data_IF_973986656336
#
_entry.id   IF_973986656336
#
_cell.length_a   1.000
_cell.length_b   1.000
_cell.length_c   1.000
_cell.angle_alpha   90.00
_cell.angle_beta   90.00
_cell.angle_gamma   90.00
#
_symmetry.space_group_name_H-M   'P 1'
#
loop_
_entity.id
_entity.type
_entity.pdbx_description
1 polymer ?
#
# COMPACT_ATOMS: atom_id res chain seq x y z
N UNK A 1 5.03 -12.63 -47.60
CA UNK A 1 4.19 -12.91 -48.46
C UNK A 1 4.87 -14.61 -49.87
N UNK A 2 5.76 -14.45 -50.04
CA UNK A 2 6.27 -15.48 -50.77
C UNK A 2 5.99 -17.17 -49.74
N UNK A 3 6.59 -16.99 -48.77
CA UNK A 3 6.23 -18.16 -47.44
C UNK A 3 4.86 -18.27 -47.37
N UNK A 4 3.37 -17.77 -47.40
CA UNK A 4 2.07 -17.89 -47.66
C UNK A 4 1.79 -17.84 -48.33
N UNK A 5 2.37 -17.67 -49.56
CA UNK A 5 1.90 -18.60 -50.72
C UNK A 5 2.30 -19.90 -51.00
N UNK A 6 3.46 -20.57 -50.52
CA UNK A 6 3.67 -21.60 -50.37
C UNK A 6 3.04 -22.32 -49.31
N UNK A 7 2.47 -22.15 -48.93
CA UNK A 7 1.80 -22.79 -47.70
C UNK A 7 0.33 -22.88 -48.20
N UNK A 8 -0.16 -22.31 -48.77
CA UNK A 8 -1.49 -22.29 -49.45
C UNK A 8 -1.30 -23.34 -51.00
N UNK A 9 -0.35 -23.40 -51.35
CA UNK A 9 0.22 -24.15 -52.58
C UNK A 9 -0.17 -25.55 -52.07
N UNK A 10 0.56 -25.82 -50.60
CA UNK A 10 0.41 -26.77 -50.15
C UNK A 10 -0.46 -27.98 -49.52
N UNK A 11 -1.19 -26.95 -49.20
CA UNK A 11 -2.72 -27.21 -48.79
C UNK A 11 -3.44 -27.93 -49.85
N UNK A 12 -3.28 -27.26 -51.52
CA UNK A 12 -4.07 -27.87 -52.21
C UNK A 12 -4.81 -26.67 -53.43
N UNK A 13 -5.07 -25.96 -52.22
CA UNK A 13 -5.70 -24.56 -52.63
C UNK A 13 -5.16 -23.76 -54.03
N UNK A 14 -6.02 -23.50 -55.19
CA UNK A 14 -5.68 -22.92 -56.45
C UNK A 14 -6.76 -21.39 -56.60
N UNK A 15 -7.64 -21.72 -55.64
CA UNK A 15 -8.33 -19.92 -55.60
C UNK A 15 -8.42 -19.70 -54.14
N UNK A 16 -8.69 -18.48 -54.29
CA UNK A 16 -9.01 -17.63 -52.93
C UNK A 16 -10.00 -16.95 -52.38
N UNK A 17 -11.10 -17.42 -51.99
CA UNK A 17 -11.39 -15.93 -51.41
C UNK A 17 -11.13 -15.67 -49.73
N UNK A 18 -10.77 -14.36 -49.32
CA UNK A 18 -10.63 -14.07 -48.36
C UNK A 18 -11.40 -12.89 -47.76
N UNK A 19 -12.23 -12.71 -46.84
CA UNK A 19 -13.49 -12.12 -45.93
C UNK A 19 -13.17 -11.17 -44.80
N UNK A 20 -12.98 -9.81 -44.71
CA UNK A 20 -12.12 -9.55 -43.56
C UNK A 20 -13.27 -9.68 -42.40
N UNK A 21 -13.50 -10.36 -41.19
CA UNK A 21 -14.64 -10.04 -40.18
C UNK A 21 -14.89 -8.65 -39.59
N UNK A 22 -15.59 -8.14 -40.00
CA UNK A 22 -15.75 -6.60 -39.45
C UNK A 22 -16.65 -6.47 -38.04
N UNK A 23 -16.38 -5.57 -36.49
CA UNK A 23 -17.57 -5.93 -35.95
C UNK A 23 -17.30 -4.30 -35.56
N UNK A 24 -18.10 -3.32 -36.29
CA UNK A 24 -18.09 -1.34 -35.55
C UNK A 24 -16.86 -1.29 -35.96
N UNK A 25 -16.66 -1.40 -37.62
CA UNK A 25 -15.64 -0.81 -37.72
C UNK A 25 -13.98 -1.50 -37.92
N UNK A 26 -14.21 -2.53 -36.66
CA UNK A 26 -12.76 -2.95 -36.68
C UNK A 26 -12.54 -4.54 -36.67
N UNK A 27 -11.73 -5.18 -37.19
CA UNK A 27 -11.38 -6.10 -37.60
C UNK A 27 -11.20 -7.09 -36.55
N UNK A 28 -12.21 -7.68 -36.77
CA UNK A 28 -12.06 -9.42 -35.22
C UNK A 28 -11.31 -10.25 -35.53
N UNK A 29 -11.26 -11.10 -37.14
CA UNK A 29 -11.01 -11.76 -37.43
C UNK A 29 -10.96 -11.87 -39.44
N UNK A 30 -10.56 -13.11 -39.96
CA UNK A 30 -10.74 -13.50 -41.22
C UNK A 30 -11.39 -14.77 -41.46
N UNK A 31 -12.02 -14.32 -42.63
CA UNK A 31 -12.73 -15.94 -43.04
C UNK A 31 -11.82 -16.24 -44.03
N UNK A 32 -11.83 -17.28 -44.40
CA UNK A 32 -10.54 -17.55 -45.34
C UNK A 32 -11.23 -18.83 -46.35
N UNK A 33 -11.75 -18.83 -47.45
CA UNK A 33 -12.04 -20.00 -48.46
C UNK A 33 -10.92 -20.50 -49.45
N UNK A 34 -10.84 -21.62 -49.42
CA UNK A 34 -9.75 -22.33 -50.16
C UNK A 34 -11.04 -23.32 -51.26
N UNK A 35 -10.28 -23.21 -52.70
CA UNK A 35 -10.19 -23.91 -53.61
C UNK A 35 -9.55 -24.87 -54.39
N UNK A 36 -9.60 -25.97 -54.82
CA UNK A 36 -8.49 -26.74 -55.57
C UNK A 36 -8.54 -26.24 -57.31
N UNK A 37 -9.79 -25.56 -57.54
CA UNK A 37 -10.04 -25.66 -58.52
C UNK A 37 -9.27 -24.02 -59.14
N UNK A 38 -8.67 -23.67 -59.94
CA UNK A 38 -8.34 -22.46 -60.42
C UNK A 38 -9.69 -21.57 -61.00
N UNK A 39 -9.76 -20.46 -60.26
CA UNK A 39 -10.64 -19.12 -60.70
C UNK A 39 -12.11 -19.64 -60.18
N UNK A 40 -12.03 -20.67 -59.25
CA UNK A 40 -13.35 -21.17 -59.00
C UNK A 40 -14.47 -19.88 -58.16
N UNK A 41 -13.46 -19.02 -57.70
CA UNK A 41 -14.85 -17.50 -57.14
C UNK A 41 -15.27 -16.53 -58.03
N UNK A 42 -16.28 -16.31 -58.14
CA UNK A 42 -16.66 -15.21 -59.44
C UNK A 42 -17.24 -14.08 -57.99
N UNK A 43 -18.21 -13.50 -59.29
CA UNK A 43 -19.42 -12.19 -58.88
C UNK A 43 -20.20 -12.96 -57.93
N UNK A 44 -20.59 -13.48 -57.84
CA UNK A 44 -21.89 -14.74 -57.78
C UNK A 44 -21.33 -15.09 -56.03
N UNK A 45 -20.19 -15.42 -55.76
CA UNK A 45 -19.81 -15.66 -54.56
C UNK A 45 -19.05 -14.99 -53.81
N UNK A 46 -18.72 -13.64 -53.97
CA UNK A 46 -18.71 -12.59 -53.43
C UNK A 46 -19.87 -11.49 -52.71
N UNK A 47 -21.21 -12.11 -53.71
CA UNK A 47 -22.44 -11.22 -53.57
C UNK A 47 -22.78 -12.15 -52.13
N UNK A 48 -22.69 -13.59 -52.12
CA UNK A 48 -23.32 -14.40 -51.34
C UNK A 48 -22.19 -13.86 -50.11
N UNK A 49 -21.14 -13.70 -50.00
CA UNK A 49 -20.32 -13.33 -48.88
C UNK A 49 -20.52 -12.22 -48.20
N UNK A 50 -20.94 -11.32 -48.94
CA UNK A 50 -21.53 -10.22 -48.57
C UNK A 50 -22.35 -9.67 -47.71
N UNK A 51 -23.22 -11.43 -48.02
CA UNK A 51 -24.48 -11.16 -47.01
C UNK A 51 -24.01 -12.30 -45.92
N UNK A 52 -23.07 -13.28 -45.80
CA UNK A 52 -22.99 -13.69 -44.75
C UNK A 52 -21.90 -13.82 -43.49
N UNK A 53 -21.01 -12.29 -44.41
CA UNK A 53 -19.92 -12.03 -43.70
C UNK A 53 -20.22 -11.26 -42.36
N UNK A 54 -21.68 -10.75 -42.12
CA UNK A 54 -21.75 -10.22 -41.15
C UNK A 54 -23.00 -10.90 -40.10
N UNK A 55 -22.99 -11.95 -40.35
CA UNK A 55 -23.61 -13.19 -39.73
C UNK A 55 -22.38 -14.26 -38.89
N UNK A 56 -21.34 -13.79 -39.79
CA UNK A 56 -19.72 -14.48 -39.02
C UNK A 56 -19.57 -13.66 -38.50
N UNK A 57 -19.27 -12.20 -38.46
CA UNK A 57 -18.54 -11.00 -37.90
C UNK A 57 -19.47 -11.59 -36.12
N UNK A 58 -20.49 -11.19 -36.71
CA UNK A 58 -21.51 -11.60 -35.30
C UNK A 58 -21.29 -12.43 -34.30
N UNK A 59 -21.23 -13.84 -34.89
CA UNK A 59 -20.89 -15.04 -34.27
C UNK A 59 -19.42 -14.92 -33.35
N UNK A 60 -18.48 -14.47 -34.22
CA UNK A 60 -17.20 -14.20 -33.88
C UNK A 60 -17.23 -13.76 -32.78
N UNK A 61 -17.98 -12.58 -33.17
CA UNK A 61 -17.97 -11.37 -31.81
C UNK A 61 -18.06 -11.79 -30.43
N UNK A 62 -19.46 -12.88 -30.58
CA UNK A 62 -20.04 -13.62 -29.72
C UNK A 62 -18.88 -14.45 -29.05
N UNK A 63 -18.32 -15.05 -29.45
CA UNK A 63 -17.64 -16.46 -29.30
C UNK A 63 -16.00 -15.69 -28.43
N UNK A 64 -15.89 -14.28 -29.15
CA UNK A 64 -15.16 -13.75 -28.35
C UNK A 64 -15.14 -13.24 -27.21
N UNK A 65 -16.39 -12.65 -26.98
CA UNK A 65 -17.11 -12.18 -25.95
C UNK A 65 -17.15 -13.24 -24.67
N UNK A 66 -17.81 -14.42 -24.89
CA UNK A 66 -18.06 -15.69 -23.94
C UNK A 66 -16.55 -16.11 -23.29
N UNK A 67 -15.51 -16.07 -24.77
CA UNK A 67 -14.45 -16.34 -24.22
C UNK A 67 -13.74 -15.77 -23.06
N UNK A 68 -13.73 -13.95 -23.52
CA UNK A 68 -13.31 -12.63 -22.60
C UNK A 68 -14.10 -12.87 -21.16
N UNK A 69 -15.35 -13.42 -21.05
CA UNK A 69 -15.94 -13.62 -19.65
C UNK A 69 -15.10 -14.84 -19.31
N UNK A 70 -14.78 -15.56 -19.67
CA UNK A 70 -15.01 -16.96 -18.95
C UNK A 70 -12.99 -16.66 -18.43
N UNK A 71 -12.28 -16.03 -19.24
CA UNK A 71 -10.80 -15.71 -18.69
C UNK A 71 -10.95 -14.66 -17.54
N UNK A 72 -12.15 -13.86 -17.45
CA UNK A 72 -12.43 -12.92 -16.17
C UNK A 72 -13.08 -13.41 -15.29
N UNK A 73 -13.45 -14.23 -15.29
CA UNK A 73 -14.48 -15.56 -14.12
C UNK A 73 -13.03 -16.43 -13.68
N UNK A 74 -12.46 -16.93 -14.58
CA UNK A 74 -11.27 -17.63 -13.88
C UNK A 74 -9.96 -16.58 -12.93
N UNK A 75 -9.80 -15.56 -13.64
CA UNK A 75 -9.56 -14.37 -12.99
C UNK A 75 -9.70 -14.00 -11.82
N UNK A 76 -11.52 -13.61 -11.76
CA UNK A 76 -12.00 -13.16 -10.59
C UNK A 76 -12.14 -14.23 -9.48
N UNK A 77 -12.17 -15.37 -9.80
CA UNK A 77 -12.28 -16.56 -8.71
C UNK A 77 -10.71 -16.84 -7.90
N UNK A 78 -9.14 -16.43 -8.81
CA UNK A 78 -8.24 -16.38 -8.27
C UNK A 78 -7.67 -15.44 -7.85
N UNK A 79 -8.06 -14.72 -8.48
CA UNK A 79 -7.59 -12.73 -7.80
C UNK A 79 -8.72 -12.25 -7.49
N UNK A 80 -8.41 -11.09 -6.67
CA UNK A 80 -9.11 -9.63 -6.34
C UNK A 80 -9.07 -8.58 -6.99
N UNK A 81 -7.78 -8.12 -7.35
CA UNK A 81 -7.66 -7.02 -8.15
C UNK A 81 -5.84 -7.29 -8.98
N UNK A 82 -6.39 -7.18 -10.41
CA UNK A 82 -5.19 -7.42 -11.03
C UNK A 82 -4.31 -5.94 -11.39
N UNK A 83 -3.33 -5.38 -10.65
CA UNK A 83 -2.65 -3.95 -11.49
C UNK A 83 -2.18 -4.35 -13.20
N UNK A 84 -2.73 -2.85 -14.07
CA UNK A 84 -2.77 -3.44 -15.34
C UNK A 84 -1.50 -3.69 -15.90
N UNK A 85 -0.54 -3.41 -15.51
CA UNK A 85 0.87 -3.99 -16.09
C UNK A 85 1.06 -5.55 -15.80
N UNK A 86 0.47 -6.25 -15.07
CA UNK A 86 0.28 -7.63 -14.75
C UNK A 86 -0.65 -8.57 -15.58
N UNK A 87 -1.86 -7.49 -15.75
CA UNK A 87 -2.88 -7.74 -16.03
C UNK A 87 -2.73 -9.27 -17.28
N UNK A 88 -1.88 -8.81 -18.42
CA UNK A 88 -2.00 -9.20 -19.43
C UNK A 88 -1.19 -10.89 -19.42
N UNK A 89 -0.79 -11.13 -18.42
CA UNK A 89 0.62 -12.00 -17.73
C UNK A 89 -0.66 -13.34 -17.20
N UNK A 90 -1.41 -12.47 -16.57
CA UNK A 90 -2.93 -13.63 -15.57
C UNK A 90 -3.91 -13.79 -17.00
N UNK A 91 -4.23 -13.14 -17.86
CA UNK A 91 -5.02 -13.57 -18.65
C UNK A 91 -4.20 -14.58 -19.93
N UNK A 92 -3.33 -14.50 -20.03
CA UNK A 92 -2.56 -15.53 -20.66
C UNK A 92 -2.60 -17.07 -19.86
N UNK A 93 -2.23 -16.70 -18.32
CA UNK A 93 -2.51 -18.13 -17.93
C UNK A 93 -3.85 -18.48 -17.32
N UNK A 94 -4.81 -17.66 -17.56
CA UNK A 94 -6.23 -18.43 -17.39
C UNK A 94 -6.59 -18.62 -18.73
N UNK A 95 -6.47 -18.32 -19.64
CA UNK A 95 -6.83 -19.01 -21.11
C UNK A 95 -6.00 -20.23 -21.03
N UNK A 96 -4.76 -20.27 -20.73
CA UNK A 96 -3.93 -21.86 -21.06
C UNK A 96 -4.81 -22.36 -19.98
N UNK A 97 -5.29 -22.42 -18.55
CA UNK A 97 -6.00 -23.14 -17.71
C UNK A 97 -7.30 -23.57 -18.73
N UNK A 98 -8.16 -22.56 -19.46
CA UNK A 98 -8.83 -23.08 -20.11
C UNK A 98 -8.62 -24.26 -21.20
N UNK A 99 -8.06 -23.77 -21.79
CA UNK A 99 -7.54 -24.74 -22.81
C UNK A 99 -7.21 -26.10 -22.26
N UNK A 100 -6.42 -26.44 -21.30
CA UNK A 100 -6.07 -27.39 -20.47
C UNK A 100 -7.63 -28.14 -19.77
N UNK A 101 -8.43 -27.02 -19.23
CA UNK A 101 -9.40 -27.92 -18.61
C UNK A 101 -10.74 -28.61 -20.05
N UNK A 102 -10.48 -27.91 -21.39
CA UNK A 102 -11.03 -28.02 -22.60
C UNK A 102 -10.41 -29.82 -23.11
N UNK A 103 -8.73 -29.86 -22.85
CA UNK A 103 -7.96 -30.82 -23.10
C UNK A 103 -9.00 -32.25 -21.88
N UNK A 104 -9.72 -32.01 -21.17
CA UNK A 104 -9.70 -32.73 -19.84
C UNK A 104 -8.46 -32.82 -18.93
N UNK A 105 -7.60 -32.14 -18.95
CA UNK A 105 -6.75 -32.23 -18.48
C UNK A 105 -6.87 -31.05 -16.28
N UNK A 106 -6.86 -31.22 -15.43
CA UNK A 106 -7.23 -31.14 -14.26
C UNK A 106 -5.88 -30.41 -13.26
N UNK A 107 -5.50 -29.13 -14.68
CA UNK A 107 -3.87 -28.75 -13.38
C UNK A 107 -4.23 -27.16 -13.56
N UNK A 108 -4.09 -26.96 -12.20
CA UNK A 108 -3.84 -25.70 -12.08
C UNK A 108 -3.25 -24.87 -12.72
N UNK A 109 -3.98 -23.45 -12.26
CA UNK A 109 -3.60 -22.19 -13.45
C UNK A 109 -1.91 -21.93 -13.13
N UNK A 110 -1.49 -21.72 -14.37
CA UNK A 110 -0.04 -21.81 -14.74
C UNK A 110 0.54 -20.69 -13.64
N UNK A 111 2.00 -20.92 -12.90
CA UNK A 111 2.92 -19.79 -11.82
C UNK A 111 2.76 -18.63 -12.66
N UNK A 112 2.55 -17.36 -11.94
CA UNK A 112 2.80 -16.57 -12.35
C UNK A 112 4.31 -15.69 -11.66
N UNK A 113 5.04 -16.05 -12.65
CA UNK A 113 6.44 -15.28 -12.63
C UNK A 113 7.01 -14.39 -13.42
N UNK A 114 7.50 -13.42 -12.85
CA UNK A 114 8.31 -12.13 -13.51
C UNK A 114 9.62 -12.49 -13.12
N UNK A 115 10.96 -12.56 -13.70
CA UNK A 115 12.18 -12.52 -14.17
C UNK A 115 12.74 -11.39 -14.12
N UNK A 116 13.82 -11.03 -13.51
CA UNK A 116 14.55 -9.32 -13.88
C UNK A 116 14.07 -8.12 -13.45
N UNK A 117 13.52 -8.40 -12.26
CA UNK A 117 12.61 -7.16 -12.05
C UNK A 117 13.33 -6.46 -10.92
N UNK A 118 13.66 -5.12 -10.90
CA UNK A 118 14.04 -4.58 -10.22
C UNK A 118 13.42 -3.32 -9.02
N UNK A 119 12.86 -3.84 -7.93
CA UNK A 119 12.47 -3.40 -6.59
C UNK A 119 12.77 -2.12 -6.77
N UNK A 120 12.02 -1.29 -6.62
CA UNK A 120 12.02 0.17 -5.67
C UNK A 120 11.08 0.50 -4.66
N UNK A 121 11.43 0.35 -3.17
CA UNK A 121 10.69 0.32 -1.86
C UNK A 121 11.11 1.27 -1.49
N UNK A 122 10.10 2.48 -0.58
CA UNK A 122 9.81 3.38 -0.11
C UNK A 122 8.93 3.49 1.03
N UNK A 123 9.17 4.24 2.50
CA UNK A 123 8.60 4.20 3.51
C UNK A 123 8.69 5.75 3.78
N UNK A 124 7.40 5.91 4.24
CA UNK A 124 7.05 7.17 5.09
C UNK A 124 6.09 6.74 6.46
N UNK A 125 6.96 6.52 7.64
CA UNK A 125 6.53 6.12 8.87
C UNK A 125 6.32 6.97 9.88
N UNK A 126 4.85 7.31 10.24
CA UNK A 126 4.86 8.25 11.79
C UNK A 126 5.86 8.02 12.61
N UNK A 127 6.73 9.30 12.90
CA UNK A 127 7.52 9.34 13.77
C UNK A 127 6.80 9.04 15.28
N UNK A 128 6.94 7.71 16.10
CA UNK A 128 6.53 7.60 17.42
C UNK A 128 5.15 7.51 17.30
N UNK A 129 4.81 6.86 16.74
CA UNK A 129 2.91 6.30 16.62
C UNK A 129 2.61 5.39 17.77
N UNK A 130 3.48 4.45 18.07
CA UNK A 130 3.55 3.41 18.90
C UNK A 130 3.43 4.33 20.63
N UNK A 131 4.41 5.20 20.90
CA UNK A 131 4.79 5.88 22.22
C UNK A 131 3.57 7.03 22.39
N UNK A 132 3.33 7.37 21.18
CA UNK A 132 1.47 8.25 21.56
C UNK A 132 0.86 7.70 21.59
N UNK A 133 0.40 6.84 20.46
CA UNK A 133 -0.91 5.40 21.22
C UNK A 133 -1.48 5.43 22.19
N UNK A 134 0.24 4.66 22.90
CA UNK A 134 0.39 4.59 24.23
C UNK A 134 0.17 5.37 25.35
N UNK A 135 0.47 6.51 25.05
CA UNK A 135 0.27 8.03 26.05
C UNK A 135 -1.23 8.42 25.90
N UNK A 136 -1.86 8.16 24.40
CA UNK A 136 -3.31 8.28 24.64
C UNK A 136 -3.82 7.56 25.40
N UNK A 137 -3.76 6.00 25.35
CA UNK A 137 -4.26 5.39 26.23
C UNK A 137 -4.53 5.59 27.32
N UNK A 138 -3.05 5.74 27.84
CA UNK A 138 -3.01 6.23 29.20
C UNK A 138 -3.78 7.72 29.84
N UNK A 139 -3.73 8.58 29.24
CA UNK A 139 -4.07 9.59 29.59
C UNK A 139 -6.09 9.40 29.78
N UNK A 140 -6.44 8.73 28.42
CA UNK A 140 -7.83 8.58 28.46
C UNK A 140 -8.48 7.01 29.67
N UNK A 141 -7.15 6.39 30.03
CA UNK A 141 -7.62 5.86 31.42
C UNK A 141 -7.76 6.55 32.44
N UNK A 142 -6.65 7.30 32.74
CA UNK A 142 -6.76 7.97 33.99
C UNK A 142 -7.72 8.94 33.90
N UNK A 143 -8.15 9.71 32.95
CA UNK A 143 -9.56 10.30 32.94
C UNK A 143 -10.88 9.49 33.23
N UNK A 144 -10.83 8.00 32.84
CA UNK A 144 -12.31 7.22 32.97
C UNK A 144 -11.73 7.25 35.03
N UNK A 145 -10.45 6.77 35.27
CA UNK A 145 -10.34 6.12 36.86
C UNK A 145 -10.78 7.85 37.46
N UNK A 146 -10.45 8.85 36.98
CA UNK A 146 -10.31 10.24 37.74
C UNK A 146 -12.04 10.26 38.23
N UNK A 147 -12.70 10.40 36.97
CA UNK A 147 -14.16 10.43 36.71
C UNK A 147 -14.37 9.50 37.96
N UNK A 148 -14.66 8.65 37.94
CA UNK A 148 -14.86 6.92 39.34
C UNK A 148 -14.78 7.29 40.55
N UNK A 149 -13.06 8.01 40.69
CA UNK A 149 -12.72 8.16 41.81
C UNK A 149 -13.57 9.27 42.74
N UNK A 150 -13.74 10.65 41.56
CA UNK A 150 -14.36 11.52 41.52
C UNK A 150 -16.24 11.31 42.57
N UNK A 151 -16.93 9.90 41.79
CA UNK A 151 -18.11 9.57 42.54
C UNK A 151 -18.03 9.33 43.52
N UNK A 152 -16.95 8.29 43.85
CA UNK A 152 -17.05 7.34 45.19
C UNK A 152 -16.13 8.50 46.27
N UNK A 153 -15.71 9.26 46.00
CA UNK A 153 -15.01 10.23 47.16
C UNK A 153 -16.61 11.15 47.05
N UNK A 154 -17.37 11.88 46.76
CA UNK A 154 -18.67 12.27 46.96
C UNK A 154 -19.57 11.26 47.58
N UNK A 155 -19.70 10.19 47.07
CA UNK A 155 -20.53 9.02 47.60
C UNK A 155 -20.14 8.93 49.17
N UNK A 156 -19.10 8.79 49.48
CA UNK A 156 -18.28 8.59 50.84
C UNK A 156 -18.43 9.96 51.66
N UNK A 157 -18.63 10.75 50.91
CA UNK A 157 -18.55 12.21 51.82
C UNK A 157 -20.12 12.50 52.30
N UNK A 158 -21.21 11.96 51.39
CA UNK A 158 -22.54 11.98 51.45
C UNK A 158 -23.11 10.47 52.65
N UNK A 159 -22.21 9.58 52.39
CA UNK A 159 -22.58 8.51 53.32
C UNK A 159 -21.44 7.60 53.74
N UNK A 160 -20.85 7.95 54.90
CA UNK A 160 -19.18 7.40 55.50
C UNK A 160 -19.63 5.77 55.62
N UNK A 161 -19.49 5.43 54.37
CA UNK A 161 -19.26 3.52 54.24
C UNK A 161 -17.93 3.64 53.62
N UNK A 162 -17.58 2.28 54.85
CA UNK A 162 -15.96 2.06 54.52
C UNK A 162 -15.53 1.65 53.55
N UNK A 163 -16.11 0.85 52.82
CA UNK A 163 -15.93 0.20 51.71
C UNK A 163 -15.89 1.18 50.39
N UNK A 164 -16.59 2.29 50.35
CA UNK A 164 -16.24 3.36 49.22
C UNK A 164 -15.02 3.79 49.43
N UNK A 165 -14.64 4.22 50.61
CA UNK A 165 -12.46 4.78 50.96
C UNK A 165 -11.95 3.74 50.58
N UNK A 166 -12.52 2.11 50.55
CA UNK A 166 -11.04 1.43 50.39
C UNK A 166 -11.01 1.26 49.11
N UNK A 167 -12.31 1.25 48.18
CA UNK A 167 -12.48 1.11 46.53
C UNK A 167 -11.59 2.74 45.79
N UNK A 168 -12.44 3.71 46.87
CA UNK A 168 -11.31 4.90 46.14
C UNK A 168 -9.96 5.07 46.54
N UNK A 169 -9.15 3.93 47.65
CA UNK A 169 -8.15 3.99 47.57
C UNK A 169 -7.40 2.93 46.77
N UNK A 170 -8.13 1.99 46.31
CA UNK A 170 -7.82 0.92 44.93
C UNK A 170 -7.86 1.58 43.65
N UNK A 171 -8.53 2.58 43.19
CA UNK A 171 -8.90 3.53 41.82
C UNK A 171 -7.52 4.39 42.22
N UNK A 172 -7.36 5.05 43.43
CA UNK A 172 -5.62 6.04 43.64
C UNK A 172 -4.70 4.85 43.81
N UNK A 173 -4.79 3.73 43.48
CA UNK A 173 -3.24 3.01 43.22
C UNK A 173 -3.54 2.59 41.73
N UNK A 174 -4.98 2.45 41.33
CA UNK A 174 -4.75 1.96 39.68
C UNK A 174 -4.43 3.50 38.83
N UNK A 175 -4.41 4.61 38.87
CA UNK A 175 -3.68 5.93 38.41
C UNK A 175 -2.69 6.21 38.91
N UNK A 176 -2.06 5.42 40.08
CA UNK A 176 -0.76 5.83 39.94
C UNK A 176 0.11 4.63 39.61
N UNK A 177 -0.16 3.60 38.92
CA UNK A 177 0.61 2.82 38.45
C UNK A 177 0.15 2.82 36.94
N UNK A 178 -0.57 3.34 36.44
CA UNK A 178 -1.05 3.81 34.95
C UNK A 178 0.19 5.08 35.02
N UNK A 179 -0.55 5.70 35.86
CA UNK A 179 1.09 7.03 35.58
C UNK A 179 2.52 6.59 35.38
N UNK A 180 3.18 5.86 36.28
CA UNK A 180 4.14 4.99 35.89
C UNK A 180 4.42 4.37 34.56
N UNK A 181 3.68 4.15 33.56
CA UNK A 181 4.00 3.04 32.61
C UNK A 181 2.18 2.59 32.09
N UNK A 182 2.17 1.52 31.00
CA UNK A 182 1.09 1.25 30.70
C UNK A 182 1.68 -0.56 30.17
N UNK A 183 1.81 -1.80 31.15
CA UNK A 183 2.16 -2.94 30.40
C UNK A 183 1.27 -3.55 29.50
N UNK A 184 1.25 -4.78 29.14
CA UNK A 184 0.31 -5.45 28.09
C UNK A 184 0.28 -6.06 28.59
N UNK A 185 -1.89 -5.70 28.34
CA UNK A 185 -2.81 -6.09 29.44
C UNK A 185 -3.83 -5.32 30.17
N UNK A 186 -2.55 -4.11 30.84
CA UNK A 186 -3.03 -2.72 31.67
C UNK A 186 -4.69 -2.29 31.27
N UNK A 187 -4.52 -1.70 30.25
CA UNK A 187 -5.76 -1.28 29.62
C UNK A 187 -7.53 -2.11 29.60
N UNK A 188 -7.04 -3.47 29.64
CA UNK A 188 -8.21 -4.67 29.85
C UNK A 188 -8.66 -4.75 31.21
N UNK A 189 -7.27 -4.84 32.37
CA UNK A 189 -7.34 -4.65 34.07
C UNK A 189 -8.11 -3.95 34.15
N UNK A 190 -7.99 -3.01 33.95
CA UNK A 190 -8.13 -1.41 34.72
C UNK A 190 -10.26 -1.28 34.20
N UNK A 191 -10.29 -1.77 32.81
CA UNK A 191 -11.60 -1.68 32.55
C UNK A 191 -12.71 -2.57 33.27
N UNK A 192 -11.96 -3.61 32.99
CA UNK A 192 -12.55 -5.21 33.89
C UNK A 192 -12.78 -4.56 35.51
N UNK A 193 -11.55 -4.11 35.93
CA UNK A 193 -11.87 -3.95 37.58
C UNK A 193 -12.98 -2.55 37.44
N UNK A 194 -12.96 -1.28 36.94
CA UNK A 194 -13.79 -0.01 37.24
C UNK A 194 -15.47 -1.01 36.77
N UNK A 195 -15.70 -1.64 35.45
CA UNK A 195 -17.42 -2.08 35.07
C UNK A 195 -17.25 -3.14 36.06
N UNK A 196 -16.50 -3.96 36.87
CA UNK A 196 -17.33 -5.14 37.28
C UNK A 196 -17.21 -4.65 39.24
N UNK A 197 -16.12 -3.69 39.90
CA UNK A 197 -16.05 -3.57 40.79
C UNK A 197 -16.83 -1.79 41.23
N UNK A 198 -16.25 -0.94 40.43
CA UNK A 198 -16.59 0.63 40.81
C UNK A 198 -18.00 0.96 40.14
N UNK A 199 -18.65 0.66 38.69
CA UNK A 199 -19.70 0.70 37.86
C UNK A 199 -21.03 -0.41 38.32
N UNK A 200 -20.84 -1.46 39.50
CA UNK A 200 -21.65 -2.36 39.87
C UNK A 200 -22.45 -1.62 41.24
N UNK A 201 -21.64 -0.99 41.84
CA UNK A 201 -22.41 0.10 43.09
C UNK A 201 -23.21 1.35 42.76
N UNK A 202 -23.22 1.48 41.49
CA UNK A 202 -23.57 3.28 40.97
C UNK A 202 -24.82 3.17 41.12
N UNK A 203 -25.70 2.19 40.88
CA UNK A 203 -26.68 1.87 41.02
C UNK A 203 -27.47 2.59 42.51
N UNK A 204 -27.02 1.88 43.68
CA UNK A 204 -26.88 2.06 44.80
C UNK A 204 -26.83 3.29 45.12
N UNK A 205 -25.72 4.01 45.05
CA UNK A 205 -24.86 5.74 45.07
C UNK A 205 -25.79 6.52 44.60
N UNK A 206 -26.82 6.27 43.12
CA UNK A 206 -27.08 7.65 43.05
C UNK A 206 -28.41 8.00 43.95
N UNK A 207 -28.61 7.46 44.82
CA UNK A 207 -29.91 7.78 46.18
C UNK A 207 -28.91 8.68 47.04
N UNK A 208 -27.83 8.95 46.93
CA UNK A 208 -26.65 9.21 48.04
C UNK A 208 -27.06 10.92 47.57
N UNK A 209 -27.66 11.85 46.92
CA UNK A 209 -27.54 13.08 46.95
C UNK A 209 -27.41 13.38 45.72
N UNK A 210 -27.94 14.76 45.28
CA UNK A 210 -27.37 15.77 44.22
C UNK A 210 -26.48 15.62 43.44
N UNK A 211 -25.39 15.43 44.72
CA UNK A 211 -24.17 16.17 44.32
C UNK A 211 -23.22 14.47 43.71
N UNK A 212 -23.75 13.40 44.03
CA UNK A 212 -23.52 12.28 43.85
C UNK A 212 -24.05 11.80 42.41
N UNK A 213 -25.34 11.74 42.00
CA UNK A 213 -25.87 11.46 40.54
C UNK A 213 -25.08 12.60 39.73
N UNK A 214 -24.97 13.68 39.68
CA UNK A 214 -24.46 14.52 39.04
C UNK A 214 -23.18 13.90 38.63
N UNK A 215 -22.27 13.47 39.68
CA UNK A 215 -21.05 12.81 38.82
C UNK A 215 -21.07 11.71 38.53
N UNK A 216 -22.15 10.61 38.64
CA UNK A 216 -21.96 9.73 38.07
C UNK A 216 -22.98 9.78 36.65
N UNK A 217 -23.67 10.88 36.58
CA UNK A 217 -24.33 11.30 34.84
C UNK A 217 -23.33 11.51 34.86
N UNK A 218 -21.90 12.61 35.10
CA UNK A 218 -20.82 12.96 33.98
C UNK A 218 -19.78 12.04 33.97
N UNK A 219 -19.63 11.15 35.10
CA UNK A 219 -18.77 9.59 34.65
C UNK A 219 -19.68 9.30 33.45
N UNK A 220 -21.24 9.01 33.05
CA UNK A 220 -21.79 7.63 32.29
C UNK A 220 -21.57 8.80 30.83
N UNK A 221 -22.13 10.13 30.89
CA UNK A 221 -21.75 10.81 29.39
C UNK A 221 -20.14 10.60 29.07
N UNK A 222 -19.38 10.55 30.03
CA UNK A 222 -17.89 10.45 28.85
C UNK A 222 -17.63 9.09 28.76
N UNK A 223 -18.38 8.12 29.25
CA UNK A 223 -17.94 6.47 28.20
C UNK A 223 -17.92 6.53 26.73
N UNK A 224 -17.21 6.02 25.83
CA UNK A 224 -17.81 5.84 24.49
C UNK A 224 -18.86 4.13 24.84
N UNK A 225 -19.98 4.52 24.17
CA UNK A 225 -20.73 3.27 24.39
C UNK A 225 -20.75 1.62 23.93
N UNK A 226 -19.76 2.13 22.74
CA UNK A 226 -19.03 0.69 21.91
C UNK A 226 -17.87 0.26 22.41
N UNK A 227 -16.91 1.06 23.35
CA UNK A 227 -15.83 0.71 24.01
C UNK A 227 -15.38 0.49 25.64
N UNK A 228 -16.83 0.76 26.30
CA UNK A 228 -17.39 0.77 27.51
C UNK A 228 -15.81 1.63 28.34
N UNK A 229 -15.49 2.70 27.58
CA UNK A 229 -14.03 3.66 28.37
C UNK A 229 -14.21 4.92 27.66
N UNK A 230 -13.60 5.83 28.74
CA UNK A 230 -13.34 7.05 27.99
C UNK A 230 -12.51 6.83 26.87
N UNK A 231 -12.66 7.60 25.63
CA UNK A 231 -12.32 7.44 24.49
C UNK A 231 -12.19 8.60 23.53
N UNK A 232 -11.40 9.44 24.53
CA UNK A 232 -11.26 11.13 23.93
C UNK A 232 -9.72 11.14 23.51
N UNK A 233 -8.62 11.18 23.95
CA UNK A 233 -7.05 11.75 23.31
C UNK A 233 -6.98 10.38 22.27
N UNK A 234 -7.22 8.96 22.49
CA UNK A 234 -7.46 7.87 21.33
C UNK A 234 -7.54 8.51 19.83
N UNK A 235 -8.73 9.15 20.26
CA UNK A 235 -9.45 9.18 19.40
C UNK A 235 -9.41 10.71 18.53
N UNK A 236 -8.62 11.35 18.99
CA UNK A 236 -7.92 12.67 18.64
C UNK A 236 -6.70 12.23 17.97
N UNK A 237 -6.16 11.24 18.34
CA UNK A 237 -4.91 10.52 17.99
C UNK A 237 -5.01 9.54 16.40
N UNK A 238 -6.36 8.50 16.29
CA UNK A 238 -6.33 7.95 15.69
C UNK A 238 -7.40 8.67 14.12
N UNK A 239 -7.88 9.86 14.73
CA UNK A 239 -8.25 10.87 13.98
C UNK A 239 -6.98 11.46 12.85
N UNK A 240 -6.08 12.12 13.47
CA UNK A 240 -5.20 12.47 13.35
C UNK A 240 -4.20 12.19 12.57
N UNK A 241 -4.01 10.41 12.62
CA UNK A 241 -3.50 9.42 11.67
C UNK A 241 -4.11 9.27 10.47
N UNK A 242 -5.38 8.97 10.40
CA UNK A 242 -6.40 9.08 9.34
C UNK A 242 -6.29 9.95 8.43
N UNK A 243 -6.26 11.35 8.97
CA UNK A 243 -6.43 12.67 7.99
C UNK A 243 -4.83 12.53 7.44
N UNK A 244 -3.90 12.47 8.18
CA UNK A 244 -2.58 12.46 7.32
C UNK A 244 -2.23 11.08 6.50
N UNK A 245 -2.71 9.58 7.00
CA UNK A 245 -2.48 9.08 5.81
C UNK A 245 -3.18 9.12 4.91
N UNK A 246 -4.67 9.86 4.76
CA UNK A 246 -5.22 9.82 3.66
C UNK A 246 -4.79 11.17 2.60
N UNK A 247 -4.21 12.38 2.73
CA UNK A 247 -3.64 13.48 2.67
C UNK A 247 -2.68 12.55 1.58
N UNK A 248 -1.88 11.63 2.76
CA UNK A 248 -0.20 11.07 1.84
C UNK A 248 -0.31 10.37 1.04
N UNK A 249 -1.84 9.49 1.11
CA UNK A 249 -1.87 8.75 0.05
C UNK A 249 -2.53 9.09 -1.10
N UNK A 250 -3.47 10.15 -0.94
CA UNK A 250 -3.61 10.76 -2.29
C UNK A 250 -2.82 11.56 -3.19
N UNK A 251 -1.73 11.39 -1.92
CA UNK A 251 -0.66 12.70 -3.36
C UNK A 251 0.00 11.71 -3.90
N UNK A 252 0.59 10.35 -3.29
CA UNK A 252 1.48 9.44 -3.91
C UNK A 252 0.50 8.55 -4.84
N UNK A 253 -1.14 8.56 -5.07
CA UNK A 253 -1.38 8.23 -6.07
C UNK A 253 -1.95 8.73 -7.07
N UNK A 254 -1.95 10.28 -6.86
CA UNK A 254 -1.48 11.02 -8.40
C UNK A 254 0.31 11.42 -8.58
N UNK A 255 1.29 11.20 -7.77
CA UNK A 255 2.41 11.06 -8.31
C UNK A 255 2.97 9.95 -9.28
N UNK A 256 1.96 8.60 -8.71
CA UNK A 256 1.78 7.63 -9.86
C UNK A 256 1.24 7.60 -10.57
N UNK A 257 -0.07 8.08 -10.94
CA UNK A 257 -0.29 7.95 -11.99
C UNK A 257 0.25 9.07 -12.71
N UNK A 258 0.74 10.52 -12.81
CA UNK A 258 1.49 10.85 -13.75
C UNK A 258 2.80 9.83 -14.40
N UNK A 259 3.67 9.40 -13.70
CA UNK A 259 4.56 8.21 -13.85
C UNK A 259 3.98 7.06 -14.47
N UNK A 260 2.74 6.62 -14.08
CA UNK A 260 2.74 5.38 -15.06
C UNK A 260 1.79 6.24 -16.72
N UNK A 261 2.29 6.93 -16.84
CA UNK A 261 1.97 7.27 -18.12
C UNK A 261 3.04 7.71 -19.23
N UNK A 262 4.05 8.10 -18.25
CA UNK A 262 6.00 7.49 -19.19
C UNK A 262 6.44 6.00 -19.54
N UNK A 263 5.60 5.20 -17.97
CA UNK A 263 5.91 3.64 -18.22
C UNK A 263 5.55 2.97 -17.50
N UNK A 264 4.68 1.87 -17.69
CA UNK A 264 4.12 0.86 -16.94
C UNK A 264 4.86 0.65 -16.33
N UNK A 265 4.93 0.41 -15.06
CA UNK A 265 5.30 -0.07 -13.74
C UNK A 265 4.01 -0.80 -13.22
N UNK A 266 4.55 -2.19 -11.96
CA UNK A 266 3.76 -3.17 -10.93
C UNK A 266 3.95 -1.52 -10.01
N UNK A 267 2.61 -1.22 -9.14
CA UNK A 267 2.93 -0.11 -7.96
C UNK A 267 2.20 -1.05 -6.83
N UNK A 268 2.72 -1.20 -5.82
CA UNK A 268 1.78 -1.78 -4.69
C UNK A 268 1.99 -0.43 -3.50
N UNK A 269 1.05 -0.05 -2.87
CA UNK A 269 0.79 0.66 -1.43
C UNK A 269 0.16 0.38 -0.41
N UNK A 270 1.11 0.12 0.76
CA UNK A 270 0.30 -0.21 2.38
C UNK A 270 0.16 0.65 2.46
N UNK A 271 -1.08 0.47 3.77
CA UNK A 271 -0.91 1.56 4.70
C UNK A 271 -1.06 1.07 6.14
N UNK A 272 -0.04 1.11 7.25
CA UNK A 272 -0.04 1.18 8.01
C UNK A 272 -0.50 2.59 9.41
N UNK A 273 0.54 2.72 10.37
CA UNK A 273 0.52 3.75 10.44
C UNK A 273 1.11 5.08 10.06
N UNK A 274 1.80 4.26 8.96
CA UNK A 274 2.29 5.57 7.89
C UNK A 274 2.13 4.95 6.61
N UNK A 275 2.72 5.30 5.67
CA UNK A 275 2.72 4.43 4.00
C UNK A 275 3.58 4.33 3.57
N UNK A 276 3.91 2.93 2.68
CA UNK A 276 4.86 2.33 2.14
C UNK A 276 4.40 2.32 0.68
N UNK A 277 5.56 1.77 -0.09
CA UNK A 277 5.52 1.40 -1.45
C UNK A 277 6.13 0.20 -1.88
N UNK A 278 5.95 -0.37 -2.77
CA UNK A 278 7.00 -1.12 -3.63
C UNK A 278 6.38 -0.69 -4.97
N UNK A 279 7.71 -1.03 -5.41
CA UNK A 279 7.39 -0.85 -7.30
C UNK A 279 8.38 -2.09 -7.58
N UNK A 280 7.73 -2.77 -8.79
CA UNK A 280 8.54 -3.45 -9.51
C UNK A 280 8.27 -2.93 -11.15
N UNK A 281 9.73 -3.19 -11.58
CA UNK A 281 9.85 -2.54 -12.96
C UNK A 281 11.01 -3.47 -13.42
N UNK A 282 10.72 -3.87 -15.21
CA UNK A 282 11.67 -4.59 -15.69
C UNK A 282 11.17 -5.00 -17.29
N UNK A 283 11.88 -5.38 -17.89
CA UNK A 283 11.10 -6.29 -19.25
C UNK A 283 10.30 -7.00 -19.20
N UNK A 284 10.38 -8.06 -17.92
CA UNK A 284 9.03 -9.09 -18.14
C UNK A 284 8.14 -8.50 -17.43
N UNK A 285 7.95 -7.69 -17.09
CA UNK A 285 6.39 -6.60 -16.81
C UNK A 285 6.20 -6.06 -18.13
N UNK A 286 6.60 -6.13 -19.21
CA UNK A 286 5.71 -5.26 -20.37
C UNK A 286 5.72 -6.53 -21.55
N UNK A 287 4.33 -6.29 -21.70
CA UNK A 287 3.83 -7.47 -22.91
C UNK A 287 4.46 -6.45 -23.40
N UNK A 288 4.42 -5.51 -24.45
CA UNK A 288 5.04 -4.88 -25.45
C UNK A 288 5.73 -3.56 -25.19
N UNK A 289 6.64 -3.82 -25.89
CA UNK A 289 7.82 -2.89 -25.83
C UNK A 289 9.03 -2.66 -25.51
N UNK A 290 10.30 -2.17 -25.23
CA UNK A 290 11.09 -2.00 -24.71
C UNK A 290 11.81 -1.05 -23.09
N UNK A 291 12.76 -2.03 -22.27
CA UNK A 291 12.52 -1.39 -21.02
C UNK A 291 13.94 -0.82 -21.41
N UNK A 292 14.40 -0.07 -20.78
CA UNK A 292 16.11 0.86 -20.58
C UNK A 292 16.04 1.68 -19.42
N UNK A 293 17.32 1.06 -19.04
CA UNK A 293 17.58 1.59 -17.84
C UNK A 293 17.43 3.15 -17.05
N UNK A 294 17.48 3.92 -18.04
CA UNK A 294 16.56 5.23 -17.98
C UNK A 294 15.34 5.71 -17.51
N UNK A 295 14.79 4.64 -17.43
CA UNK A 295 13.40 4.55 -16.83
C UNK A 295 13.61 4.48 -15.46
N UNK A 296 14.72 3.31 -14.89
CA UNK A 296 15.01 3.22 -13.46
C UNK A 296 15.60 3.89 -12.62
N UNK A 297 16.52 5.02 -13.70
CA UNK A 297 17.16 5.97 -13.43
C UNK A 297 15.80 7.00 -12.58
N UNK A 298 15.11 7.24 -13.36
CA UNK A 298 14.12 8.31 -13.77
C UNK A 298 12.91 8.08 -12.31
N UNK A 299 12.81 6.61 -11.79
CA UNK A 299 12.05 6.39 -10.72
C UNK A 299 12.94 6.60 -9.57
N UNK A 300 14.19 6.37 -9.34
CA UNK A 300 14.90 6.39 -8.36
C UNK A 300 15.24 7.40 -8.06
N UNK A 301 15.03 8.69 -9.10
CA UNK A 301 15.03 10.62 -8.54
C UNK A 301 13.58 10.94 -8.08
N UNK A 302 12.53 10.13 -8.50
CA UNK A 302 11.83 10.36 -8.78
C UNK A 302 11.07 9.91 -6.92
N UNK A 303 11.59 8.54 -6.21
CA UNK A 303 11.35 8.08 -5.18
C UNK A 303 12.02 9.57 -4.18
N UNK A 304 12.94 9.80 -4.19
CA UNK A 304 13.52 10.53 -3.00
C UNK A 304 12.71 12.32 -3.56
N UNK A 305 12.24 12.65 -4.88
CA UNK A 305 11.29 13.55 -4.83
C UNK A 305 9.73 13.87 -4.22
N UNK A 306 9.24 12.35 -3.88
CA UNK A 306 7.90 12.00 -3.45
C UNK A 306 8.36 11.87 -1.93
N UNK A 307 9.44 11.28 -1.86
CA UNK A 307 9.71 11.32 -0.43
C UNK A 307 9.51 12.97 0.40
N UNK A 308 10.13 13.86 -0.67
CA UNK A 308 10.69 15.23 -0.56
C UNK A 308 9.04 15.97 0.18
N UNK A 309 7.86 15.88 -1.23
CA UNK A 309 6.88 15.95 -1.22
C UNK A 309 5.93 15.41 0.18
N UNK A 310 6.11 14.12 0.56
CA UNK A 310 5.13 14.03 1.84
C UNK A 310 5.58 14.53 3.05
N UNK A 311 7.20 14.64 3.19
CA UNK A 311 7.54 15.01 4.08
C UNK A 311 6.96 16.72 4.21
N UNK A 312 6.63 17.49 2.99
CA UNK A 312 6.34 18.91 3.43
C UNK A 312 4.65 18.62 3.70
N UNK A 313 3.61 17.77 3.25
CA UNK A 313 2.81 17.69 3.21
C UNK A 313 2.82 17.44 4.58
N UNK A 314 3.49 16.84 5.82
CA UNK A 314 3.48 16.39 6.44
C UNK A 314 3.63 17.22 7.42
N UNK A 315 4.08 18.30 7.19
CA UNK A 315 4.70 19.89 8.34
C UNK A 315 3.74 20.46 7.49
N UNK A 316 3.01 20.92 6.28
CA UNK A 316 1.95 21.73 6.13
C UNK A 316 0.66 21.46 7.09
N UNK A 317 0.29 20.06 7.50
CA UNK A 317 -0.82 19.38 7.82
C UNK A 317 -0.51 19.45 9.45
N UNK A 318 0.41 19.63 9.95
CA UNK A 318 0.83 19.19 11.28
C UNK A 318 0.16 20.51 12.22
N UNK A 319 0.41 21.77 12.15
CA UNK A 319 -0.76 22.60 12.85
C UNK A 319 -2.05 22.04 12.82
N UNK A 320 -2.61 21.94 11.93
CA UNK A 320 -4.12 21.41 11.77
C UNK A 320 -4.54 20.04 12.30
N UNK A 321 -3.36 19.54 12.77
CA UNK A 321 -4.06 18.25 13.49
C UNK A 321 -4.48 18.31 14.87
N UNK A 322 -5.08 17.06 15.58
CA UNK A 322 -5.38 17.74 16.76
C UNK A 322 -3.91 17.16 17.76
N UNK A 323 -3.82 15.95 17.17
CA UNK A 323 -2.18 15.61 17.78
C UNK A 323 -1.10 15.89 16.47
N UNK A 324 -0.17 16.59 16.78
CA UNK A 324 0.67 17.52 15.74
C UNK A 324 1.44 16.19 15.60
N UNK A 325 2.25 15.30 14.53
CA UNK A 325 2.39 14.00 13.64
C UNK A 325 4.07 14.52 12.95
N UNK A 326 4.75 13.94 13.16
CA UNK A 326 5.87 13.98 12.23
C UNK A 326 6.05 12.63 11.40
N UNK A 327 6.85 12.16 10.45
CA UNK A 327 6.83 11.15 9.40
C UNK A 327 8.37 11.82 8.96
N UNK A 328 8.77 9.71 9.05
CA UNK A 328 9.92 9.92 8.84
C UNK A 328 10.29 8.80 7.43
N UNK A 329 11.40 9.35 6.99
CA UNK A 329 11.38 8.74 5.43
C UNK A 329 12.61 8.02 5.24
N UNK A 330 12.47 7.08 4.42
CA UNK A 330 13.43 5.94 4.10
C UNK A 330 12.97 5.82 2.64
N UNK A 331 14.13 5.26 1.62
CA UNK A 331 14.00 4.50 0.80
C UNK A 331 15.28 3.78 0.66
N UNK A 332 15.03 2.06 0.27
CA UNK A 332 15.99 1.52 -0.14
C UNK A 332 15.93 1.35 -1.09
N UNK A 333 17.32 1.36 -1.77
CA UNK A 333 17.95 1.31 -2.81
C UNK A 333 18.75 0.01 -2.95
N UNK A 334 18.47 -0.60 -4.27
CA UNK A 334 18.59 -2.07 -5.03
C UNK A 334 19.16 -2.11 -6.20
N UNK A 335 20.21 -2.36 -6.67
CA UNK A 335 20.41 -2.37 -8.20
C UNK A 335 20.40 -3.56 -8.73
N UNK A 336 20.22 -4.59 -7.67
CA UNK A 336 20.20 -6.07 -8.40
C UNK A 336 18.99 -6.45 -9.09
N UNK A 337 18.64 -6.87 -9.78
CA UNK A 337 17.29 -7.74 -9.85
C UNK A 337 16.63 -8.93 -9.11
N UNK A 338 15.74 -8.78 -9.25
CA UNK A 338 15.07 -10.05 -8.88
C UNK A 338 14.04 -10.96 -9.39
N UNK A 339 13.44 -12.43 -8.72
CA UNK A 339 12.66 -12.65 -9.71
C UNK A 339 11.18 -12.68 -8.07
N UNK A 340 9.78 -12.48 -9.06
CA UNK A 340 8.92 -12.12 -8.32
C UNK A 340 7.78 -13.50 -8.78
N UNK A 341 7.08 -14.00 -7.97
CA UNK A 341 5.87 -15.04 -7.84
C UNK A 341 4.71 -14.28 -7.50
N UNK A 342 3.79 -14.60 -7.77
CA UNK A 342 2.17 -14.51 -7.43
C UNK A 342 1.82 -15.71 -6.18
N UNK A 343 1.72 -15.60 -5.61
CA UNK A 343 0.74 -16.33 -4.56
C UNK A 343 -0.37 -15.96 -4.53
N UNK A 344 -1.02 -17.23 -5.21
CA UNK A 344 -2.90 -17.36 -5.05
C UNK A 344 -3.31 -17.47 -3.91
N UNK A 345 -2.52 -18.38 -2.89
CA UNK A 345 -3.10 -18.03 -1.31
C UNK A 345 -2.96 -16.46 -1.04
N UNK A 346 -2.28 -15.96 -1.14
CA UNK A 346 -1.79 -14.70 -0.43
C UNK A 346 -2.21 -13.29 -1.19
N UNK A 347 -2.81 -14.01 -2.40
CA UNK A 347 -3.19 -12.85 -3.76
C UNK A 347 -2.55 -11.70 -3.50
N UNK A 348 -0.99 -12.05 -3.73
CA UNK A 348 0.22 -10.28 -3.92
C UNK A 348 1.31 -11.13 -4.36
N UNK A 349 2.11 -10.44 -4.89
CA UNK A 349 3.91 -11.16 -5.31
C UNK A 349 4.63 -11.31 -4.29
N UNK A 350 5.29 -12.25 -4.35
CA UNK A 350 6.38 -12.25 -3.00
C UNK A 350 8.04 -12.66 -4.35
N UNK A 351 8.76 -12.40 -3.51
CA UNK A 351 10.45 -12.59 -3.85
C UNK A 351 10.38 -14.24 -4.62
N UNK A 352 10.69 -14.48 -5.10
CA UNK A 352 10.87 -15.85 -5.82
C UNK A 352 12.35 -16.85 -6.03
N UNK A 353 13.01 -16.78 -4.49
CA UNK A 353 14.41 -17.46 -4.37
C UNK A 353 15.06 -17.25 -3.26
N UNK A 354 16.13 -18.18 -2.59
CA UNK A 354 16.68 -17.58 -1.19
C UNK A 354 17.63 -16.49 -1.58
N UNK A 355 18.26 -16.01 -2.62
CA UNK A 355 18.89 -14.72 -3.03
C UNK A 355 18.51 -14.14 -2.90
N UNK A 356 16.94 -14.08 -3.49
CA UNK A 356 15.87 -12.84 -3.43
C UNK A 356 15.58 -12.00 -2.01
N UNK A 357 14.73 -13.45 -0.99
CA UNK A 357 14.45 -13.08 -0.04
C UNK A 357 15.56 -12.29 0.81
N UNK A 358 16.70 -11.85 0.65
CA UNK A 358 17.63 -10.96 1.36
C UNK A 358 16.62 -9.23 1.39
N UNK A 359 16.44 -9.33 0.31
CA UNK A 359 15.36 -8.00 0.48
C UNK A 359 14.59 -7.80 0.87
N UNK A 360 13.29 -8.50 1.15
CA UNK A 360 12.41 -8.89 2.50
C UNK A 360 13.10 -8.45 3.70
N UNK A 361 14.23 -9.60 3.80
CA UNK A 361 14.70 -9.46 4.84
C UNK A 361 15.64 -7.70 5.64
N UNK A 362 15.92 -7.49 4.46
CA UNK A 362 16.59 -5.86 4.53
C UNK A 362 14.94 -5.10 5.25
N UNK A 363 14.01 -4.74 4.14
CA UNK A 363 12.65 -4.23 4.39
C UNK A 363 12.05 -4.35 5.93
N UNK A 364 12.08 -5.48 5.97
CA UNK A 364 11.49 -5.82 7.29
C UNK A 364 12.27 -5.64 8.29
N UNK A 365 13.60 -4.81 8.38
CA UNK A 365 14.61 -4.48 9.65
C UNK A 365 14.74 -3.08 9.76
N UNK A 366 14.79 -2.47 8.55
CA UNK A 366 14.93 -1.22 8.33
C UNK A 366 14.17 -0.20 9.65
N UNK A 367 13.08 -0.47 9.89
CA UNK A 367 12.14 0.75 10.58
C UNK A 367 12.89 1.23 11.95
N UNK A 368 13.34 0.39 12.65
CA UNK A 368 14.37 0.32 13.03
C UNK A 368 15.80 0.39 13.53
N UNK A 369 16.33 0.54 12.41
CA UNK A 369 17.64 0.93 11.95
C UNK A 369 18.28 2.12 13.13
N UNK A 370 19.45 2.01 13.66
CA UNK A 370 19.96 2.92 14.04
C UNK A 370 21.37 3.10 13.63
N UNK A 371 21.92 4.41 13.70
CA UNK A 371 23.05 4.80 12.94
C UNK A 371 24.70 4.17 14.02
N UNK A 372 25.05 3.29 13.18
CA UNK A 372 26.49 2.72 13.92
C UNK A 372 27.23 3.47 14.99
N UNK A 373 27.34 3.30 16.38
CA UNK A 373 27.86 3.76 16.94
C UNK A 373 27.68 5.10 18.15
N UNK A 374 26.29 4.97 17.79
CA UNK A 374 25.08 6.22 18.27
C UNK A 374 23.79 5.61 18.75
N UNK A 375 22.62 5.72 19.44
CA UNK A 375 21.30 5.48 19.71
C UNK A 375 20.71 6.38 19.10
N UNK A 376 21.03 6.79 18.05
CA UNK A 376 20.13 7.68 17.16
C UNK A 376 19.48 6.92 16.13
N UNK A 377 18.04 6.80 15.65
CA UNK A 377 17.40 6.01 14.67
C UNK A 377 18.11 6.66 13.42
N UNK A 378 18.13 5.80 12.44
CA UNK A 378 18.59 6.25 11.07
C UNK A 378 17.79 7.54 10.49
N UNK A 379 16.10 7.00 10.72
CA UNK A 379 15.11 7.75 9.68
C UNK A 379 15.10 9.56 11.34
N UNK A 380 14.60 10.11 10.29
CA UNK A 380 14.26 11.40 11.67
C UNK A 380 14.00 12.69 10.52
N UNK A 381 12.51 12.90 11.80
CA UNK A 381 11.75 14.00 10.85
C UNK A 381 12.17 15.16 9.93
N UNK A 382 11.80 15.53 8.65
CA UNK A 382 12.11 16.63 8.04
C UNK A 382 13.51 16.47 7.68
N UNK A 383 14.12 14.86 6.87
CA UNK A 383 15.07 13.99 6.52
C UNK A 383 14.56 13.18 5.50
N UNK A 384 15.56 12.66 4.73
CA UNK A 384 15.18 11.61 3.61
C UNK A 384 16.51 10.79 4.41
N UNK A 385 16.03 9.16 4.95
CA UNK A 385 17.12 8.46 4.64
C UNK A 385 17.88 7.37 3.50
N UNK A 386 18.23 7.44 2.49
CA UNK A 386 18.32 6.48 1.60
C UNK A 386 19.41 5.40 1.58
N UNK A 387 18.91 4.56 2.18
CA UNK A 387 19.88 3.12 2.35
C UNK A 387 20.28 2.73 1.05
N UNK A 388 21.55 1.24 1.36
CA UNK A 388 22.21 1.30 0.17
C UNK A 388 23.41 -0.22 0.89
N UNK A 389 23.53 -1.06 -0.08
CA UNK A 389 24.45 -1.99 0.06
C UNK A 389 25.84 -1.69 -0.58
N UNK A 390 25.87 -1.11 -1.86
CA UNK A 390 27.28 -1.33 -2.96
C UNK A 390 27.24 -0.11 -3.57
N UNK A 391 28.66 0.44 -3.19
CA UNK A 391 29.00 2.03 -3.65
C UNK A 391 28.44 2.79 -4.78
N UNK A 392 28.10 1.74 -5.92
CA UNK A 392 27.46 2.56 -7.11
C UNK A 392 26.40 2.58 -6.99
N UNK A 393 25.44 2.09 -5.75
CA UNK A 393 24.36 2.82 -5.54
C UNK A 393 24.28 4.32 -5.10
N UNK A 394 25.06 4.31 -4.25
CA UNK A 394 25.52 5.86 -3.15
C UNK A 394 25.79 6.84 -4.22
N UNK A 395 26.73 6.13 -5.68
CA UNK A 395 27.47 7.60 -6.56
C UNK A 395 26.23 8.19 -7.47
N UNK A 396 25.22 6.93 -7.70
CA UNK A 396 23.85 7.49 -8.32
C UNK A 396 22.77 8.65 -7.70
N UNK A 397 22.71 7.92 -6.46
CA UNK A 397 22.19 8.70 -5.18
C UNK A 397 22.29 10.36 -5.05
N UNK A 398 23.56 10.38 -5.01
CA UNK A 398 24.74 11.67 -5.11
C UNK A 398 24.10 12.39 -6.11
N UNK A 399 24.30 12.26 -7.17
CA UNK A 399 23.78 12.71 -8.56
C UNK A 399 22.52 13.68 -8.29
N UNK A 400 21.32 12.68 -7.45
CA UNK A 400 19.95 12.82 -7.70
C UNK A 400 19.88 13.93 -6.97
N UNK A 401 20.89 13.58 -5.18
CA UNK A 401 20.72 14.35 -4.15
C UNK A 401 20.78 15.87 -4.79
N UNK A 402 22.06 15.90 -5.65
CA UNK A 402 22.96 17.16 -5.68
C UNK A 402 21.61 18.03 -6.91
N UNK A 403 21.17 17.10 -7.89
CA UNK A 403 20.11 17.70 -8.88
C UNK A 403 19.09 18.14 -8.25
N UNK A 404 18.40 17.38 -7.18
CA UNK A 404 16.89 17.79 -6.63
C UNK A 404 17.30 19.04 -5.35
N UNK A 405 18.76 19.28 -5.04
CA UNK A 405 19.10 20.53 -4.16
C UNK A 405 19.23 21.71 -4.80
N UNK A 406 19.89 21.33 -5.90
CA UNK A 406 19.89 22.71 -6.81
C UNK A 406 18.16 23.41 -7.25
N UNK A 407 17.67 22.33 -7.53
CA UNK A 407 16.28 22.60 -7.69
C UNK A 407 15.14 22.93 -6.05
N UNK A 408 15.78 22.85 -5.45
CA UNK A 408 15.55 23.83 -3.88
C UNK A 408 14.46 22.44 -3.44
N UNK A 409 14.56 21.51 -3.95
CA UNK A 409 12.97 20.02 -2.97
C UNK A 409 14.36 20.17 -1.62
N UNK A 410 15.67 19.81 -1.58
CA UNK A 410 16.23 19.63 -0.97
C UNK A 410 17.07 20.65 0.33
N UNK A 411 17.41 20.26 1.25
CA UNK A 411 18.91 21.51 2.23
C UNK A 411 19.61 20.86 2.91
N UNK A 412 20.78 21.34 3.34
CA UNK A 412 21.40 20.76 4.23
C UNK A 412 23.00 20.24 3.90
N UNK A 413 23.66 19.68 4.77
CA UNK A 413 24.51 18.94 4.36
C UNK A 413 24.07 17.24 4.22
N UNK A 414 24.59 16.51 3.29
CA UNK A 414 24.43 14.98 2.68
C UNK A 414 25.62 14.75 3.89
N UNK A 415 24.71 13.77 4.43
CA UNK A 415 25.64 12.81 5.84
C UNK A 415 25.43 11.34 5.26
N UNK A 416 27.03 10.94 5.41
CA UNK A 416 27.23 9.67 5.23
C UNK A 416 27.31 8.80 6.37
N UNK A 417 26.49 7.81 6.67
CA UNK A 417 25.80 7.59 7.65
C UNK A 417 26.18 5.43 7.20
N UNK A 418 26.54 4.83 8.48
CA UNK A 418 26.97 2.98 8.49
C UNK A 418 26.05 3.01 9.21
N UNK A 419 25.43 1.79 9.55
CA UNK A 419 24.10 1.68 10.23
C UNK A 419 24.90 0.60 11.26
N UNK A 420 24.05 0.19 12.29
CA UNK A 420 24.06 -1.23 13.69
C UNK A 420 23.85 -2.09 12.32
N UNK A 421 24.69 -3.29 12.92
CA UNK A 421 24.41 -4.46 11.87
C UNK A 421 22.98 -4.78 12.24
N UNK A 422 22.19 -5.59 11.47
CA UNK A 422 21.20 -5.91 11.54
C UNK A 422 20.89 -7.35 11.43
N UNK A 423 20.15 -8.53 12.17
CA UNK A 423 20.36 -9.84 12.37
C UNK A 423 19.76 -10.00 10.66
N UNK A 424 20.84 -10.85 10.33
CA UNK A 424 20.65 -11.78 8.82
C UNK A 424 21.57 -10.57 7.61
N UNK A 425 21.46 -9.36 8.40
CA UNK A 425 22.02 -8.07 7.53
C UNK A 425 23.15 -7.45 8.06
N UNK A 426 24.38 -7.21 7.02
CA UNK A 426 25.07 -6.79 7.33
C UNK A 426 25.97 -5.54 6.52
N UNK A 427 26.78 -4.45 7.02
CA UNK A 427 27.47 -3.72 5.96
C UNK A 427 26.92 -2.35 5.36
N UNK A 428 25.14 -2.53 5.65
CA UNK A 428 24.56 -1.66 5.44
C UNK A 428 25.25 0.07 5.20
N UNK A 429 24.90 0.83 4.59
CA UNK A 429 24.90 2.42 4.75
C UNK A 429 23.62 3.33 4.23
N UNK A 430 23.90 4.40 4.48
CA UNK A 430 22.99 4.95 4.26
C UNK A 430 23.54 6.95 3.85
N UNK A 431 22.62 7.53 2.59
CA UNK A 431 23.02 8.91 2.35
C UNK A 431 21.57 9.68 3.54
N UNK A 432 21.78 10.58 4.31
CA UNK A 432 20.72 11.26 4.68
C UNK A 432 21.08 12.82 4.70
N UNK A 433 19.50 13.49 3.94
CA UNK A 433 19.68 14.85 3.58
C UNK A 433 18.41 15.30 4.34
N UNK A 434 18.42 17.05 4.14
CA UNK A 434 17.37 17.27 4.56
C UNK A 434 16.24 18.00 3.69
N UNK A 435 15.04 17.69 3.72
CA UNK A 435 13.71 18.06 2.59
C UNK A 435 13.84 20.12 3.54
N UNK A 436 13.76 20.40 2.05
CA UNK A 436 13.61 22.01 2.41
C UNK A 436 11.70 22.30 2.37
N UNK A 437 11.47 22.30 3.52
CA UNK A 437 9.96 22.14 4.17
C UNK A 437 9.40 23.50 3.80
N UNK A 438 10.00 24.54 3.12
CA UNK A 438 9.72 25.97 3.13
C UNK A 438 9.54 25.75 1.22
N UNK A 439 10.23 24.93 0.91
CA UNK A 439 10.10 25.02 -1.20
C UNK A 439 8.96 25.27 -1.42
N UNK A 440 9.04 26.90 -1.99
CA UNK A 440 8.11 26.97 -2.97
C UNK A 440 7.93 26.46 -4.49
N UNK A 441 8.89 25.18 -4.74
CA UNK A 441 9.11 24.78 -5.73
C UNK A 441 8.00 23.47 -5.28
N UNK A 442 8.18 22.94 -4.16
CA UNK A 442 7.21 21.69 -3.97
C UNK A 442 5.86 22.47 -3.67
N UNK A 443 5.66 23.54 -3.02
CA UNK A 443 4.22 24.84 -2.78
C UNK A 443 3.64 24.58 -4.29
N UNK A 444 4.26 24.99 -5.28
CA UNK A 444 4.11 24.95 -7.07
C UNK A 444 3.71 24.07 -7.44
N UNK A 445 4.26 23.01 -7.24
CA UNK A 445 4.19 21.25 -7.99
C UNK A 445 2.72 20.88 -7.52
N UNK A 446 2.48 20.81 -6.27
CA UNK A 446 1.54 20.59 -5.34
C UNK A 446 0.16 21.38 -5.89
N UNK A 447 0.39 22.29 -5.94
CA UNK A 447 -0.74 23.48 -6.80
C UNK A 447 -1.55 22.87 -8.09
N UNK A 448 -0.36 22.47 -8.85
CA UNK A 448 -0.36 22.27 -10.48
C UNK A 448 -1.01 21.04 -10.52
N UNK A 449 -1.04 20.05 -9.52
CA UNK A 449 -1.72 18.57 -9.35
C UNK A 449 -2.63 18.73 -8.54
N UNK A 450 -3.67 19.83 -8.36
CA UNK A 450 -4.78 19.94 -7.55
C UNK A 450 -5.79 20.72 -8.29
N UNK A 451 -4.79 21.28 -9.90
CA UNK A 451 -6.05 21.37 -10.61
C UNK A 451 -6.25 20.30 -11.59
#
# INVERSE_FOLDING_TARGET
LKEKKAELYQSGDRSLMIAPLIYKGQCIGILKLGSPEPGDFGPLDEMVMNHIQPIFSLAIKKALDDLDHQVQSVIKENCTAIHPTVEWRFRKAAFQHLENFRRGETLQMPSIVFKDVYPLYGISDIRGSTNERNRAIQKDLSEHLELALKALKLAHKARPILVLKELSSRVEQQIEQIEKGLGSGDELSVVKFISSEVESIFSHMRGFGPKVLRAIEKYESAIDPGLGSVYRFRKDFEESVSLLNNKLALYLDQEDAETQQIFPHYFERHRTDGIDYLIYMGTSLMEKGDFNDLYLENLRLWQIKVAAGIAWHTEQLKASLKVPLDTAHLILVQNAPLSIRFRFDEKRFDVDGAYDIRHEIIKSRLDKAVVKGSKERLTQPGKIAIVYSHPEEALEMRRHIDFLKAEGYLTGKLENLELEPLPGVDGLRSLRIGVNLESQVLSQRIKQMAI
#
